data_IF_265761381053
#
_entry.id   IF_265761381053
#
_cell.length_a   1.000
_cell.length_b   1.000
_cell.length_c   1.000
_cell.angle_alpha   90.00
_cell.angle_beta   90.00
_cell.angle_gamma   90.00
#
_symmetry.space_group_name_H-M   'P 1'
#
loop_
_entity.id
_entity.type
_entity.pdbx_description
1 polymer ?
#
# COMPACT_ATOMS: atom_id res chain seq x y z
N UNK A 1 -4.57 6.47 -20.53
CA UNK A 1 -5.07 5.44 -18.92
C UNK A 1 -6.30 6.59 -18.13
N UNK A 2 -7.13 6.13 -17.56
CA UNK A 2 -7.88 7.53 -16.69
C UNK A 2 -7.73 6.90 -15.53
N UNK A 3 -7.80 8.43 -15.18
CA UNK A 3 -6.85 8.41 -13.18
C UNK A 3 -7.95 8.53 -13.00
N UNK A 4 -8.65 9.12 -12.85
CA UNK A 4 -10.17 8.96 -12.08
C UNK A 4 -10.50 7.57 -11.85
N UNK A 5 -10.58 6.58 -12.41
CA UNK A 5 -10.83 4.70 -12.38
C UNK A 5 -9.88 4.18 -11.37
N UNK A 6 -8.47 4.91 -11.97
CA UNK A 6 -6.89 4.52 -11.19
C UNK A 6 -7.42 4.92 -9.71
N UNK A 7 -7.80 6.11 -9.28
CA UNK A 7 -7.65 6.66 -7.73
C UNK A 7 -8.72 5.95 -7.41
N UNK A 8 -9.93 5.06 -8.53
CA UNK A 8 -11.42 4.72 -7.52
C UNK A 8 -10.65 2.79 -6.92
N UNK A 9 -9.67 2.70 -8.12
CA UNK A 9 -9.23 1.28 -7.48
C UNK A 9 -8.07 0.92 -6.47
N UNK A 10 -7.34 2.57 -6.35
CA UNK A 10 -6.23 2.34 -5.93
C UNK A 10 -7.30 2.76 -3.75
N UNK A 11 -8.19 3.41 -4.06
CA UNK A 11 -9.20 3.62 -2.62
C UNK A 11 -10.15 2.25 -2.43
N UNK A 12 -10.66 1.83 -3.14
CA UNK A 12 -11.57 0.75 -3.18
C UNK A 12 -10.07 -0.57 -2.22
N UNK A 13 -8.95 -0.52 -2.82
CA UNK A 13 -7.91 -1.26 -1.98
C UNK A 13 -7.63 -1.15 -0.51
N UNK A 14 -7.39 0.12 -0.40
CA UNK A 14 -7.22 0.99 1.17
C UNK A 14 -8.37 0.30 2.16
N UNK A 15 -10.08 0.77 1.46
CA UNK A 15 -11.00 0.85 2.43
C UNK A 15 -10.79 -0.49 2.86
N UNK A 16 -11.15 -1.27 1.43
CA UNK A 16 -10.86 -2.98 2.07
C UNK A 16 -10.25 -3.40 3.18
N UNK A 17 -8.50 -3.03 2.97
CA UNK A 17 -7.71 -3.19 3.73
C UNK A 17 -8.07 -2.77 5.28
N UNK A 18 -8.27 -1.15 5.26
CA UNK A 18 -8.69 -0.56 7.11
C UNK A 18 -10.34 -1.28 7.00
N UNK A 19 -11.01 -1.73 6.65
CA UNK A 19 -12.26 -2.60 7.06
C UNK A 19 -12.20 -3.70 7.75
N UNK A 20 -10.86 -4.42 6.91
CA UNK A 20 -10.43 -6.08 7.12
C UNK A 20 -9.82 -5.90 8.53
N UNK A 21 -9.15 -4.62 9.04
CA UNK A 21 -8.05 -4.42 10.00
C UNK A 21 -9.14 -3.98 11.01
N UNK A 22 -10.01 -3.20 10.94
CA UNK A 22 -10.89 -2.82 11.96
C UNK A 22 -12.18 -3.76 12.66
N UNK A 23 -12.21 -4.96 11.78
CA UNK A 23 -12.84 -6.36 11.87
C UNK A 23 -12.04 -6.95 12.81
N UNK A 24 -10.95 -7.08 13.39
CA UNK A 24 -9.48 -7.37 14.03
C UNK A 24 -8.86 -6.34 15.46
N UNK A 25 -9.62 -4.96 14.99
CA UNK A 25 -9.43 -4.11 16.24
C UNK A 25 -7.45 -3.58 16.82
N UNK A 26 -7.32 -2.88 17.35
CA UNK A 26 -6.03 -2.99 17.33
C UNK A 26 -5.20 -4.12 17.68
N UNK A 27 -5.45 -5.04 18.42
CA UNK A 27 -4.59 -5.90 19.23
C UNK A 27 -4.29 -7.05 18.41
N UNK A 28 -5.35 -7.45 17.35
CA UNK A 28 -5.19 -8.54 17.05
C UNK A 28 -4.52 -8.09 15.61
N UNK A 29 -4.87 -6.69 14.90
CA UNK A 29 -4.03 -5.59 13.66
C UNK A 29 -2.45 -5.90 13.81
N UNK A 30 -2.27 -5.88 14.91
CA UNK A 30 -0.60 -6.08 14.97
C UNK A 30 0.05 -7.40 14.84
N UNK A 31 -0.83 -7.98 15.45
CA UNK A 31 -0.52 -9.73 15.33
C UNK A 31 0.05 -10.45 14.13
N UNK A 32 0.95 -11.33 13.78
CA UNK A 32 0.73 -11.76 12.39
C UNK A 32 0.41 -13.09 12.92
N UNK A 33 -0.13 -13.79 11.52
CA UNK A 33 -0.86 -15.08 11.66
C UNK A 33 0.18 -16.15 12.04
N UNK A 34 -0.43 -17.25 13.03
CA UNK A 34 0.68 -18.25 13.32
C UNK A 34 1.70 -19.12 12.19
N UNK A 35 2.01 -18.33 10.89
CA UNK A 35 2.74 -19.08 9.92
C UNK A 35 3.74 -18.56 10.07
N UNK A 36 4.76 -19.02 9.16
CA UNK A 36 6.35 -19.35 9.54
C UNK A 36 6.76 -18.17 7.90
N UNK A 37 6.55 -16.61 8.75
CA UNK A 37 7.06 -15.72 7.93
C UNK A 37 5.91 -15.10 7.53
N UNK A 38 4.59 -14.81 7.97
CA UNK A 38 3.66 -14.07 8.07
C UNK A 38 4.07 -13.02 8.31
N UNK A 39 3.36 -11.52 8.08
CA UNK A 39 4.04 -10.18 8.75
C UNK A 39 2.22 -9.95 9.33
N UNK A 40 2.29 -9.20 10.13
CA UNK A 40 1.16 -8.50 10.74
C UNK A 40 0.16 -7.98 9.54
N UNK A 41 -0.83 -7.94 9.65
CA UNK A 41 -1.91 -7.20 8.71
C UNK A 41 -1.59 -5.51 8.90
N UNK A 42 -1.90 -4.59 10.22
CA UNK A 42 -1.17 -3.82 10.11
C UNK A 42 -0.13 -3.20 9.59
N UNK A 43 1.23 -4.08 9.74
CA UNK A 43 2.32 -3.63 8.99
C UNK A 43 2.30 -3.82 7.13
N UNK A 44 1.67 -4.56 7.20
CA UNK A 44 1.06 -4.92 5.40
C UNK A 44 0.60 -3.48 4.93
N UNK A 45 -0.62 -3.49 5.99
CA UNK A 45 -1.04 -1.55 5.23
C UNK A 45 -0.36 -0.81 5.50
N UNK A 46 0.78 -0.41 6.23
CA UNK A 46 1.46 0.55 6.21
C UNK A 46 2.55 0.30 5.44
N UNK A 47 2.73 -0.79 4.87
CA UNK A 47 3.79 -0.79 3.31
C UNK A 47 2.89 -0.43 2.32
N UNK A 48 1.57 -0.59 2.58
CA UNK A 48 1.16 -0.32 0.95
C UNK A 48 0.96 1.40 1.33
N UNK A 49 0.38 1.83 2.05
CA UNK A 49 1.10 3.63 1.84
C UNK A 49 2.46 4.24 1.84
N UNK A 50 3.77 3.30 2.06
CA UNK A 50 4.76 3.90 1.66
C UNK A 50 5.09 3.08 0.40
N UNK A 51 4.77 2.31 -0.20
CA UNK A 51 4.56 1.88 -1.74
C UNK A 51 3.94 2.96 -2.59
N UNK A 52 2.77 3.36 -2.14
CA UNK A 52 2.27 4.58 -2.72
C UNK A 52 2.43 6.10 -2.56
N UNK A 53 3.15 6.32 -1.34
CA UNK A 53 3.87 7.68 -1.45
C UNK A 53 5.34 7.79 -2.06
N UNK A 54 6.19 6.35 -2.33
CA UNK A 54 7.42 6.88 -3.15
C UNK A 54 7.29 6.07 -4.49
N UNK A 55 6.43 5.44 -5.10
CA UNK A 55 6.23 5.25 -6.48
C UNK A 55 5.53 6.03 -6.83
N UNK A 56 4.76 6.80 -6.45
CA UNK A 56 4.02 8.18 -7.29
C UNK A 56 4.23 9.23 -6.97
N UNK A 57 4.31 9.48 -5.61
CA UNK A 57 4.92 10.95 -4.86
C UNK A 57 6.33 11.35 -5.21
N UNK A 58 7.45 10.06 -4.83
CA UNK A 58 8.57 10.73 -5.40
C UNK A 58 8.88 10.10 -7.34
N UNK A 59 9.17 9.17 -7.29
CA UNK A 59 8.94 8.84 -9.09
C UNK A 59 8.48 9.66 -10.07
N UNK A 60 6.79 10.04 -9.83
CA UNK A 60 6.05 10.74 -10.50
C UNK A 60 6.05 12.24 -10.72
N UNK A 61 5.67 12.28 -8.97
CA UNK A 61 5.46 13.31 -8.45
C UNK A 61 7.09 14.31 -8.18
N UNK A 62 7.70 13.60 -8.35
CA UNK A 62 8.90 13.85 -7.65
C UNK A 62 9.20 14.76 -6.23
N UNK A 63 8.53 14.72 -5.39
CA UNK A 63 8.08 14.44 -3.86
C UNK A 63 9.80 13.96 -3.51
N UNK A 64 10.07 14.50 -2.29
CA UNK A 64 11.57 13.98 -1.56
C UNK A 64 10.93 12.55 -1.07
N UNK A 65 11.21 11.16 -1.34
CA UNK A 65 11.03 10.32 -0.44
C UNK A 65 12.36 9.66 0.90
N UNK A 66 11.58 9.57 2.48
CA UNK A 66 12.29 9.28 3.28
C UNK A 66 12.27 8.01 3.55
N UNK A 67 11.24 7.16 2.53
CA UNK A 67 11.12 6.00 2.83
C UNK A 67 12.14 4.89 3.42
N UNK A 68 11.70 4.01 4.14
CA UNK A 68 12.27 2.62 4.92
C UNK A 68 12.16 1.61 5.19
N UNK A 69 12.73 0.76 4.02
CA UNK A 69 11.65 -0.41 3.83
C UNK A 69 11.54 -1.63 4.43
N UNK A 70 13.35 -1.10 5.15
CA UNK A 70 13.29 -2.69 6.24
C UNK A 70 12.59 -2.23 7.50
N UNK A 71 11.86 -0.90 7.79
CA UNK A 71 11.37 -0.46 9.14
C UNK A 71 9.84 -0.79 8.64
N UNK A 72 9.34 -1.02 7.16
CA UNK A 72 7.93 -0.88 7.54
C UNK A 72 7.47 -2.27 7.82
N UNK A 73 8.30 -3.38 7.73
CA UNK A 73 7.44 -4.64 8.36
C UNK A 73 7.38 -4.42 9.55
N UNK A 74 7.93 -3.95 10.68
CA UNK A 74 8.30 -4.01 11.62
C UNK A 74 7.12 -2.73 12.22
N UNK A 75 6.64 -2.10 11.66
CA UNK A 75 5.46 -0.96 12.00
C UNK A 75 4.16 -1.39 13.20
N UNK A 76 3.87 -0.54 14.00
CA UNK A 76 2.80 -1.13 14.65
C UNK A 76 1.97 0.42 15.05
N UNK A 77 0.78 -0.23 14.84
CA UNK A 77 -0.02 1.41 15.97
C UNK A 77 -1.17 1.01 15.63
N UNK A 78 -2.20 1.87 15.91
CA UNK A 78 -3.72 2.12 15.75
C UNK A 78 -4.41 1.80 14.28
N UNK A 79 -5.36 1.37 13.95
CA UNK A 79 -6.01 1.08 12.96
C UNK A 79 -6.82 3.14 12.72
N UNK A 80 -6.92 3.89 13.62
CA UNK A 80 -7.16 4.77 13.16
C UNK A 80 -6.33 6.02 12.96
N UNK A 81 -4.68 5.65 13.79
CA UNK A 81 -3.81 6.24 12.92
C UNK A 81 -3.23 5.98 11.55
N UNK A 82 -3.42 4.44 11.05
CA UNK A 82 -3.54 4.27 9.73
C UNK A 82 -4.30 4.92 8.40
N UNK A 83 -5.84 4.91 8.93
CA UNK A 83 -6.85 5.58 8.66
C UNK A 83 -6.61 6.89 8.51
N UNK A 84 -6.15 7.96 9.25
CA UNK A 84 -5.77 8.74 8.98
C UNK A 84 -4.74 9.06 7.99
N UNK A 85 -3.57 8.30 8.10
CA UNK A 85 -2.35 8.56 6.90
C UNK A 85 -3.06 8.01 5.53
N UNK A 86 -3.87 6.99 4.87
CA UNK A 86 -4.33 6.69 4.18
C UNK A 86 -5.13 7.83 3.72
N UNK A 87 -5.77 8.36 4.32
CA UNK A 87 -6.69 9.58 4.33
C UNK A 87 -6.00 10.53 3.44
N UNK A 88 -4.68 11.16 4.41
CA UNK A 88 -3.59 12.21 3.73
C UNK A 88 -3.16 11.77 2.52
N UNK A 89 -2.77 10.51 2.83
CA UNK A 89 -2.56 10.00 1.12
C UNK A 89 -3.27 9.93 -0.16
N UNK A 90 -4.53 9.43 0.38
CA UNK A 90 -4.95 9.54 -0.84
C UNK A 90 -5.70 11.12 -1.14
N UNK A 91 -5.72 12.18 -0.55
CA UNK A 91 -5.64 13.52 -0.84
C UNK A 91 -4.40 13.91 -1.78
N UNK A 92 -3.23 13.22 -0.98
CA UNK A 92 -1.87 14.17 -2.03
C UNK A 92 -2.15 13.50 -3.21
N UNK A 93 -2.77 12.22 -3.32
CA UNK A 93 -2.46 11.36 -4.64
C UNK A 93 -2.90 12.25 -5.44
N UNK A 94 -4.82 12.96 -5.37
CA UNK A 94 -5.50 13.93 -6.59
C UNK A 94 -4.36 14.99 -7.33
N UNK A 95 -3.70 15.31 -6.28
CA UNK A 95 -2.19 16.68 -6.45
C UNK A 95 -1.37 15.90 -7.35
N UNK A 96 -0.93 14.72 -6.74
CA UNK A 96 0.41 14.33 -7.25
C UNK A 96 0.18 13.50 -9.21
N UNK A 97 -1.03 13.68 -9.18
CA UNK A 97 -1.78 13.11 -10.50
C UNK A 97 -2.27 13.95 -11.20
N UNK A 98 -2.46 14.92 -10.56
CA UNK A 98 -3.13 16.67 -11.47
C UNK A 98 -2.33 16.70 -12.83
N UNK A 99 -3.15 16.40 -13.48
CA UNK A 99 -2.42 16.86 -14.90
C UNK A 99 -1.60 15.34 -15.49
N UNK A 100 -1.19 14.41 -14.96
CA UNK A 100 -0.69 13.37 -15.30
C UNK A 100 0.02 13.16 -17.32
N UNK A 101 0.67 13.09 -17.71
CA UNK A 101 1.13 12.26 -18.90
C UNK A 101 1.87 11.10 -19.09
N UNK A 102 1.13 10.41 -19.43
CA UNK A 102 1.75 8.97 -19.49
C UNK A 102 3.25 8.53 -20.57
N UNK A 103 3.25 9.91 -20.85
CA UNK A 103 4.29 9.53 -22.13
C UNK A 103 5.60 10.63 -21.29
N UNK A 104 5.74 11.04 -20.14
CA UNK A 104 6.28 12.38 -19.68
C UNK A 104 7.84 10.88 -18.87
N UNK A 105 8.70 11.40 -19.28
CA UNK A 105 10.26 10.72 -18.14
C UNK A 105 9.21 10.53 -16.78
N UNK A 106 10.12 9.60 -15.56
CA UNK A 106 10.05 9.76 -14.30
C UNK A 106 10.75 10.53 -13.72
N UNK A 107 10.27 11.40 -12.80
CA UNK A 107 11.04 12.38 -12.06
C UNK A 107 12.24 12.14 -11.38
N UNK A 108 12.08 10.67 -10.53
CA UNK A 108 13.09 10.28 -10.22
C UNK A 108 13.60 9.10 -10.36
N UNK A 109 14.69 7.63 -10.36
CA UNK A 109 15.20 6.74 -10.85
C UNK A 109 14.08 5.81 -9.79
N UNK A 110 13.75 4.65 -10.75
CA UNK A 110 13.52 3.25 -9.55
C UNK A 110 14.22 2.73 -9.25
N UNK A 111 13.99 1.71 -7.98
CA UNK A 111 15.06 0.87 -7.63
C UNK A 111 15.05 -0.03 -9.02
N UNK A 112 16.76 -0.89 -8.91
CA UNK A 112 17.10 -1.13 -10.03
C UNK A 112 16.76 -2.31 -10.40
N UNK A 113 16.20 -2.94 -9.32
CA UNK A 113 15.30 -4.64 -9.40
C UNK A 113 14.08 -4.34 -10.17
N UNK A 114 13.25 -3.14 -10.26
CA UNK A 114 12.48 -2.65 -11.15
C UNK A 114 12.36 -1.82 -12.13
N UNK A 115 13.73 -1.58 -12.76
CA UNK A 115 13.95 -1.34 -13.86
C UNK A 115 13.79 -2.57 -14.71
N UNK A 116 12.23 -2.02 -15.89
CA UNK A 116 11.83 -3.21 -16.41
C UNK A 116 12.33 -4.15 -16.98
N UNK A 117 12.09 -5.00 -17.64
CA UNK A 117 12.85 -6.08 -18.39
C UNK A 117 13.13 -5.26 -19.68
N UNK A 118 14.60 -5.57 -20.20
CA UNK A 118 14.70 -4.68 -21.42
C UNK A 118 14.45 -3.06 -21.82
N UNK A 119 13.66 -2.81 -20.68
CA UNK A 119 13.32 -1.38 -21.33
C UNK A 119 12.94 -0.73 -19.74
N UNK A 120 12.69 0.93 -19.59
CA UNK A 120 12.57 1.82 -18.77
C UNK A 120 11.12 2.30 -18.60
N UNK A 121 11.16 1.79 -17.30
CA UNK A 121 9.87 1.68 -16.57
C UNK A 121 8.76 3.39 -16.46
N UNK A 122 7.75 2.95 -17.29
CA UNK A 122 7.12 4.08 -17.99
C UNK A 122 6.10 4.73 -16.45
N UNK A 123 5.48 5.77 -16.46
CA UNK A 123 4.73 6.95 -15.14
C UNK A 123 3.37 5.61 -15.45
N UNK A 124 2.63 4.74 -16.52
CA UNK A 124 2.06 3.67 -16.28
C UNK A 124 2.22 2.73 -16.04
N UNK A 125 3.39 2.42 -16.21
CA UNK A 125 4.17 1.33 -15.53
C UNK A 125 4.17 1.48 -13.35
N UNK A 126 4.43 2.49 -13.45
CA UNK A 126 4.51 2.96 -12.02
C UNK A 126 2.84 2.87 -11.20
N UNK A 127 2.07 3.14 -11.84
CA UNK A 127 0.50 3.36 -11.53
C UNK A 127 0.38 1.70 -11.68
N UNK A 128 0.31 0.60 -12.44
CA UNK A 128 0.42 -0.60 -12.78
C UNK A 128 1.05 -1.19 -11.78
N UNK A 129 1.95 -1.33 -11.12
CA UNK A 129 2.58 -1.43 -10.11
C UNK A 129 2.02 -1.22 -8.87
N UNK A 130 1.75 -0.38 -8.47
CA UNK A 130 1.15 0.23 -7.19
C UNK A 130 -0.16 -0.71 -7.23
N UNK A 131 -0.67 -0.43 -8.18
CA UNK A 131 -1.96 -1.20 -8.23
C UNK A 131 -1.82 -2.91 -7.87
N UNK A 132 -0.56 -3.44 -8.53
CA UNK A 132 -0.47 -4.60 -8.16
C UNK A 132 0.23 -4.75 -7.04
N UNK A 133 0.93 -4.42 -6.19
CA UNK A 133 0.94 -4.27 -4.98
C UNK A 133 -0.34 -4.66 -3.85
N UNK A 134 -0.84 -3.23 -4.33
CA UNK A 134 -2.16 -2.58 -3.19
C UNK A 134 -3.30 -3.81 -3.30
N UNK A 135 -3.72 -4.54 -4.83
CA UNK A 135 -4.25 -6.01 -5.12
C UNK A 135 -3.49 -7.26 -4.09
N UNK A 136 -2.47 -7.31 -4.63
CA UNK A 136 -1.94 -8.29 -3.66
C UNK A 136 -1.97 -8.25 -2.28
N UNK A 137 -1.87 -7.34 -1.16
CA UNK A 137 -1.62 -7.18 0.04
C UNK A 137 -3.04 -6.76 0.55
N UNK A 138 -3.88 -6.56 -0.28
CA UNK A 138 -5.19 -6.77 0.21
C UNK A 138 -5.68 -7.68 0.12
N UNK A 139 -5.68 -8.54 -0.70
CA UNK A 139 -6.33 -10.24 0.04
C UNK A 139 -4.91 -10.63 0.99
N UNK A 140 -3.99 -10.51 0.90
CA UNK A 140 -3.01 -10.95 1.75
C UNK A 140 -3.44 -10.69 3.45
N UNK A 141 -4.57 -9.62 3.63
CA UNK A 141 -4.23 -8.68 4.78
C UNK A 141 -6.04 -9.59 5.14
N UNK A 142 -6.88 -9.62 4.07
CA UNK A 142 -8.73 -10.46 4.41
C UNK A 142 -8.55 -12.10 4.81
N UNK A 143 -6.96 -12.40 4.42
CA UNK A 143 -7.10 -14.39 4.84
C UNK A 143 -5.90 -13.84 5.91
N UNK A 144 -5.57 -12.77 6.56
CA UNK A 144 -4.80 -12.73 7.82
C UNK A 144 -6.08 -12.26 8.65
N UNK A 145 -6.34 -11.46 8.64
CA UNK A 145 -8.08 -11.03 9.17
C UNK A 145 -8.63 -12.75 9.83
N UNK A 146 -9.31 -13.50 8.43
CA UNK A 146 -9.72 -14.84 8.52
C UNK A 146 -9.13 -15.39 9.32
N UNK A 147 -7.89 -15.60 9.00
CA UNK A 147 -7.10 -16.80 9.94
C UNK A 147 -7.09 -16.32 11.86
N UNK A 148 -6.78 -15.09 12.09
CA UNK A 148 -6.47 -14.63 12.81
C UNK A 148 -7.71 -14.80 13.93
N UNK A 149 -9.21 -14.11 13.05
CA UNK A 149 -10.53 -14.15 13.81
C UNK A 149 -10.72 -15.80 14.12
N UNK A 150 -10.36 -16.63 13.29
CA UNK A 150 -10.74 -18.19 13.41
C UNK A 150 -9.72 -18.61 14.80
N UNK A 151 -8.89 -17.93 15.13
CA UNK A 151 -7.65 -18.70 16.05
C UNK A 151 -8.53 -18.37 17.53
N UNK A 152 -8.76 -16.39 17.11
CA UNK A 152 -9.72 -15.96 18.41
C UNK A 152 -10.70 -16.78 18.94
N UNK A 153 -11.44 -17.22 18.24
CA UNK A 153 -12.99 -17.96 18.44
C UNK A 153 -12.29 -19.28 18.93
N UNK A 154 -11.47 -20.13 18.21
CA UNK A 154 -10.98 -21.42 19.23
C UNK A 154 -10.58 -21.14 20.20
N UNK A 155 -10.00 -19.91 20.74
CA UNK A 155 -10.11 -19.65 22.69
C UNK A 155 -10.71 -19.23 23.32
N UNK A 156 -12.09 -19.34 23.02
CA UNK A 156 -13.23 -19.01 23.70
C UNK A 156 -14.08 -20.14 24.06
#
# INVERSE_FOLDING_TARGET
MNIDEYLYFVRRAFDGMLDALELLGDEHANEAPPLAGANPPWAIAYHCTEVVDYWIGHLIAGRPSRRNRAAEFTASGSVADLRGRVTALQSRLVDDLAGFDPTAPLLNSPPSAYEGPARELSPCGVLLHVLEELAQHHGQIELSRDALLALAGDRR
#
